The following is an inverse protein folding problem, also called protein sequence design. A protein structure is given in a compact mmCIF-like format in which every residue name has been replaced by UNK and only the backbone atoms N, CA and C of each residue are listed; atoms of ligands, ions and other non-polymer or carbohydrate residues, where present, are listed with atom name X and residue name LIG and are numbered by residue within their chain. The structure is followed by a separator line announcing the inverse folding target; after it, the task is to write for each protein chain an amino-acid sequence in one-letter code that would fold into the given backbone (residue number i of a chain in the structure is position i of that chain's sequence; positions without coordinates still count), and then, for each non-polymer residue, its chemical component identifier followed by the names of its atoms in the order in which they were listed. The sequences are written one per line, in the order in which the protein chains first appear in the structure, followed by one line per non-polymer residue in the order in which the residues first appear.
data_IF_271075589426
#
_entry.id   IF_271075589426
#
_cell.length_a   1.000
_cell.length_b   1.000
_cell.length_c   1.000
_cell.angle_alpha   90.00
_cell.angle_beta   90.00
_cell.angle_gamma   90.00
#
_symmetry.space_group_name_H-M   'P 1'
#
loop_
_entity.id
_entity.type
_entity.pdbx_description
1 polymer ?
#
# COMPACT_ATOMS: atom_id res chain seq x y z
N UNK A 1 19.15 5.90 -6.26
CA UNK A 1 20.32 6.44 -6.38
C UNK A 1 21.35 7.70 -7.53
N UNK A 2 20.68 8.28 -8.58
CA UNK A 2 20.82 8.87 -9.05
C UNK A 2 20.69 10.16 -8.76
N UNK A 3 19.40 10.62 -8.11
CA UNK A 3 19.37 11.90 -7.61
C UNK A 3 19.78 12.30 -6.13
N UNK A 4 20.33 10.92 -5.60
CA UNK A 4 20.98 10.92 -3.70
C UNK A 4 22.74 11.58 -4.39
N UNK A 5 23.05 10.63 -5.52
CA UNK A 5 24.32 10.71 -5.62
C UNK A 5 24.79 12.40 -6.38
N UNK A 6 23.92 13.00 -7.11
CA UNK A 6 23.26 14.05 -7.91
C UNK A 6 23.01 15.24 -7.02
N UNK A 7 22.74 15.19 -5.81
CA UNK A 7 21.96 15.97 -4.72
C UNK A 7 23.47 16.14 -3.29
N UNK A 8 24.55 15.03 -3.58
CA UNK A 8 25.21 14.84 -2.11
C UNK A 8 23.86 14.29 -1.40
N UNK A 9 23.22 14.01 -1.33
CA UNK A 9 22.04 13.40 -0.22
C UNK A 9 20.98 14.37 0.34
N UNK A 10 21.33 15.75 -0.31
CA UNK A 10 20.46 16.95 0.20
C UNK A 10 18.91 17.08 -0.67
N UNK A 11 18.52 16.24 -1.50
CA UNK A 11 17.51 16.06 -2.29
C UNK A 11 16.30 16.08 -1.12
N UNK A 12 15.21 16.86 -1.33
CA UNK A 12 14.14 16.70 -0.18
C UNK A 12 13.43 15.17 0.28
N UNK A 13 13.80 14.43 -1.02
CA UNK A 13 13.48 13.14 -0.92
C UNK A 13 13.92 12.21 0.45
N UNK A 14 14.88 12.93 0.82
CA UNK A 14 15.90 12.57 1.83
C UNK A 14 16.28 13.35 3.18
N UNK A 15 15.01 14.35 3.45
CA UNK A 15 14.68 15.16 4.73
C UNK A 15 14.49 14.23 5.86
N UNK A 16 14.87 14.88 7.51
CA UNK A 16 15.15 13.53 8.23
C UNK A 16 13.68 13.13 8.43
N UNK A 17 12.37 13.53 7.85
CA UNK A 17 11.29 13.67 8.33
C UNK A 17 10.72 11.62 7.85
N UNK A 18 11.15 11.86 6.55
CA UNK A 18 10.16 10.62 5.60
C UNK A 18 11.30 9.84 5.27
N UNK A 19 12.91 10.83 4.63
CA UNK A 19 13.37 10.11 3.87
C UNK A 19 14.90 8.87 4.59
N UNK A 20 14.59 9.51 6.17
CA UNK A 20 15.56 9.18 6.96
C UNK A 20 15.06 8.15 7.49
N UNK A 21 15.86 6.83 7.92
CA UNK A 21 15.18 5.91 8.66
C UNK A 21 14.93 6.55 9.66
N UNK A 22 15.90 7.73 10.38
CA UNK A 22 15.40 7.91 11.89
C UNK A 22 15.91 8.99 11.68
N UNK A 23 15.10 10.51 12.09
CA UNK A 23 14.96 11.68 11.98
C UNK A 23 16.37 12.03 12.90
N UNK A 24 16.93 11.63 13.99
CA UNK A 24 17.97 12.10 14.72
C UNK A 24 19.37 11.29 13.81
N UNK A 25 19.41 10.22 12.82
CA UNK A 25 20.54 9.75 12.07
C UNK A 25 20.38 11.04 11.35
N UNK A 26 19.29 11.12 10.70
CA UNK A 26 19.49 11.88 9.33
C UNK A 26 19.99 13.38 9.90
N UNK A 27 19.31 14.32 10.81
CA UNK A 27 20.15 15.55 11.23
C UNK A 27 21.28 15.11 11.78
N UNK A 28 22.00 14.21 11.94
CA UNK A 28 23.12 13.79 12.33
C UNK A 28 24.36 13.72 11.38
N UNK A 29 23.48 13.31 9.81
CA UNK A 29 24.69 12.87 8.82
C UNK A 29 25.77 13.85 8.41
N UNK A 30 26.71 14.16 8.69
CA UNK A 30 27.43 15.15 7.94
C UNK A 30 28.34 14.92 6.64
N UNK A 31 28.60 14.00 6.21
CA UNK A 31 29.33 12.91 5.00
C UNK A 31 28.32 12.13 4.11
N UNK A 32 28.47 11.85 3.65
CA UNK A 32 27.68 11.77 2.08
C UNK A 32 27.36 10.10 2.33
N UNK A 33 28.25 9.45 2.87
CA UNK A 33 28.23 8.09 3.47
C UNK A 33 27.29 7.66 4.67
N UNK A 34 27.46 8.83 5.50
CA UNK A 34 26.41 8.67 6.79
C UNK A 34 24.89 9.23 6.53
N UNK A 35 25.06 10.22 4.99
CA UNK A 35 23.72 10.38 4.72
C UNK A 35 23.25 8.97 4.21
N UNK A 36 23.86 8.11 3.43
CA UNK A 36 23.75 7.34 2.96
C UNK A 36 22.82 5.67 3.51
N UNK A 37 23.60 5.91 4.67
CA UNK A 37 23.44 4.77 5.83
C UNK A 37 22.00 5.45 6.84
N UNK A 38 21.86 6.82 6.76
CA UNK A 38 20.84 6.91 7.50
C UNK A 38 19.49 7.26 6.29
N UNK A 39 19.42 7.27 5.18
CA UNK A 39 18.34 6.70 4.43
C UNK A 39 18.31 5.44 3.40
N UNK A 40 19.00 4.66 4.29
CA UNK A 40 18.94 2.73 4.01
C UNK A 40 18.13 2.42 3.50
N UNK A 41 16.80 2.31 4.31
CA UNK A 41 15.67 2.01 3.89
C UNK A 41 14.84 2.57 2.69
N UNK A 42 14.93 3.96 2.10
CA UNK A 42 15.09 4.36 0.99
C UNK A 42 15.17 4.30 -0.18
N UNK A 43 16.94 4.16 0.34
CA UNK A 43 17.98 3.95 -1.20
C UNK A 43 18.02 2.65 -1.71
N UNK A 44 17.81 1.58 -0.67
CA UNK A 44 18.05 0.11 -0.89
C UNK A 44 16.70 -0.36 -1.51
N UNK A 45 15.39 0.04 -0.53
CA UNK A 45 13.67 -0.87 -0.05
C UNK A 45 13.30 0.03 -1.09
N UNK A 46 12.71 1.65 -1.07
CA UNK A 46 12.43 2.41 -1.39
C UNK A 46 11.15 2.67 -0.33
N UNK A 47 11.67 2.14 0.80
CA UNK A 47 10.74 2.52 2.03
C UNK A 47 11.37 3.98 2.50
N UNK A 48 9.71 4.51 2.99
CA UNK A 48 10.04 5.42 3.88
C UNK A 48 9.58 5.58 5.27
N UNK A 49 9.83 6.50 5.76
CA UNK A 49 9.56 6.31 7.30
C UNK A 49 8.36 6.61 7.49
N UNK A 50 7.40 6.40 8.50
CA UNK A 50 5.84 7.12 8.81
C UNK A 50 6.10 6.95 10.04
N UNK A 51 6.02 7.95 10.93
CA UNK A 51 5.20 8.14 11.95
C UNK A 51 4.21 8.10 12.50
N UNK A 52 3.67 7.25 13.57
CA UNK A 52 2.27 6.85 13.85
C UNK A 52 2.24 7.15 15.66
N UNK A 53 1.10 7.93 15.74
CA UNK A 53 0.92 8.11 17.31
C UNK A 53 0.66 7.22 17.60
N UNK A 54 1.07 7.02 19.07
CA UNK A 54 0.51 5.64 19.96
C UNK A 54 -1.21 6.24 20.29
N UNK A 55 -2.00 6.29 20.57
CA UNK A 55 -3.40 6.69 21.31
C UNK A 55 -3.72 6.98 22.60
N UNK A 56 -3.77 7.85 23.19
CA UNK A 56 -3.66 8.14 24.20
C UNK A 56 -4.72 7.38 25.51
N UNK A 57 -5.48 6.23 24.75
CA UNK A 57 -6.56 5.85 25.26
C UNK A 57 -5.69 4.16 24.47
N UNK A 58 -4.88 3.92 24.38
CA UNK A 58 -4.09 2.94 23.60
C UNK A 58 -4.61 1.38 24.66
N UNK A 59 -5.42 0.73 24.31
CA UNK A 59 -5.58 -0.61 25.58
C UNK A 59 -4.80 -1.61 25.17
N UNK A 60 -3.45 -1.20 25.18
CA UNK A 60 -2.21 -1.70 25.02
C UNK A 60 -0.75 -1.15 25.37
N UNK A 61 -0.08 -2.28 25.45
CA UNK A 61 1.16 -1.75 25.91
C UNK A 61 2.14 -2.04 24.53
N UNK A 62 3.55 -1.27 24.52
CA UNK A 62 4.23 -1.71 23.49
C UNK A 62 5.37 -1.81 23.46
N UNK A 63 6.23 -2.92 23.42
CA UNK A 63 7.84 -3.29 23.91
C UNK A 63 8.44 -3.25 22.29
N UNK A 64 9.81 -2.66 22.26
CA UNK A 64 11.06 -2.53 21.73
C UNK A 64 11.82 -4.08 21.43
N UNK A 65 10.81 -5.05 20.51
CA UNK A 65 12.20 -6.22 20.52
C UNK A 65 13.20 -5.57 19.58
N UNK A 66 12.99 -5.10 19.21
CA UNK A 66 14.34 -4.86 17.80
C UNK A 66 13.94 -2.85 17.39
N UNK A 67 15.22 -2.35 17.22
CA UNK A 67 15.57 -0.78 17.13
C UNK A 67 16.40 -0.81 16.33
N UNK A 68 17.06 -1.36 14.71
CA UNK A 68 17.81 -1.09 14.09
C UNK A 68 18.89 0.18 13.63
N UNK A 69 17.59 1.29 13.57
CA UNK A 69 18.21 2.72 13.51
C UNK A 69 18.04 3.50 14.90
N UNK A 70 17.44 2.82 15.83
CA UNK A 70 17.51 4.09 17.52
C UNK A 70 15.89 4.90 17.32
N UNK A 71 15.23 4.48 16.15
CA UNK A 71 14.09 5.53 16.10
C UNK A 71 13.56 5.33 17.08
N UNK A 72 13.21 4.47 17.77
CA UNK A 72 11.55 3.41 18.46
C UNK A 72 12.77 4.14 19.76
N UNK A 73 13.81 4.51 20.13
CA UNK A 73 14.14 4.65 21.58
C UNK A 73 14.46 6.08 21.86
N UNK A 74 14.60 7.00 20.64
CA UNK A 74 14.01 8.43 20.73
C UNK A 74 13.26 9.24 21.15
N UNK A 75 13.80 9.91 22.33
CA UNK A 75 12.96 10.83 23.17
C UNK A 75 12.24 11.63 22.30
N UNK A 76 11.90 12.00 21.55
CA UNK A 76 11.70 13.01 19.91
C UNK A 76 10.58 12.25 19.40
N UNK A 77 11.08 11.08 18.67
CA UNK A 77 10.72 10.59 17.59
C UNK A 77 10.43 9.20 17.68
N UNK A 78 10.44 8.63 19.02
CA UNK A 78 9.88 7.27 19.75
C UNK A 78 9.14 6.69 20.43
N UNK A 79 8.93 5.83 20.90
CA UNK A 79 7.91 5.40 21.86
C UNK A 79 7.78 6.62 23.76
N UNK A 80 9.19 6.94 23.84
CA UNK A 80 9.10 7.73 24.85
C UNK A 80 7.75 8.87 24.46
N UNK A 81 8.02 9.70 23.15
CA UNK A 81 6.93 10.56 22.74
C UNK A 81 5.74 9.63 22.23
N UNK A 82 5.59 8.72 22.94
CA UNK A 82 4.48 8.16 22.03
C UNK A 82 4.37 8.04 20.51
N UNK A 83 4.98 7.72 20.17
CA UNK A 83 5.44 7.88 18.49
C UNK A 83 6.24 6.59 18.22
N UNK A 84 5.28 5.42 17.21
CA UNK A 84 6.57 4.80 16.51
C UNK A 84 6.62 5.00 15.08
N UNK A 85 7.71 4.30 14.41
CA UNK A 85 8.06 4.38 13.62
C UNK A 85 7.95 3.18 12.34
N UNK A 86 7.08 3.44 11.16
CA UNK A 86 6.51 2.55 10.29
C UNK A 86 7.67 2.54 9.34
N UNK A 87 8.00 1.38 8.20
CA UNK A 87 8.87 1.65 7.06
C UNK A 87 7.99 0.88 6.08
N UNK A 88 7.33 1.59 4.99
CA UNK A 88 6.37 1.42 3.83
C UNK A 88 6.75 2.03 2.54
N UNK A 89 6.45 0.44 1.65
CA UNK A 89 6.88 1.70 0.26
C UNK A 89 5.51 2.88 -0.07
N UNK A 90 5.87 3.38 -0.71
CA UNK A 90 5.25 4.73 -1.29
C UNK A 90 3.95 3.68 -2.48
N UNK A 91 3.02 4.64 -2.19
CA UNK A 91 1.92 3.92 -2.76
C UNK A 91 2.28 4.49 -4.66
N UNK A 92 1.59 4.19 -5.16
CA UNK A 92 1.48 4.55 -6.46
C UNK A 92 0.84 5.72 -6.67
N UNK A 93 1.48 7.01 -6.82
CA UNK A 93 0.80 8.08 -6.71
C UNK A 93 -0.01 8.72 -8.46
N UNK A 94 -0.22 7.61 -9.05
CA UNK A 94 -0.55 7.71 -10.65
C UNK A 94 -1.94 6.46 -10.66
N UNK A 95 -2.83 7.08 -11.48
CA UNK A 95 -3.96 6.44 -11.73
C UNK A 95 -5.58 6.58 -10.27
N UNK A 96 -4.78 7.44 -9.88
CA UNK A 96 -5.45 7.53 -8.59
C UNK A 96 -7.59 8.01 -8.75
N UNK A 97 -7.83 8.33 -9.96
CA UNK A 97 -8.69 7.64 -10.21
C UNK A 97 -9.72 6.32 -10.48
N UNK A 98 -8.65 5.68 -10.66
CA UNK A 98 -8.43 3.86 -10.49
C UNK A 98 -8.41 3.14 -9.35
N UNK A 99 -7.81 3.66 -8.81
CA UNK A 99 -7.60 3.10 -7.03
C UNK A 99 -8.84 3.41 -6.26
N UNK A 100 -9.56 2.62 -5.83
CA UNK A 100 -11.09 3.06 -4.99
C UNK A 100 -11.58 4.29 -5.29
N UNK A 101 -13.05 3.87 -5.59
CA UNK A 101 -14.02 4.62 -5.88
C UNK A 101 -14.09 5.32 -3.98
N UNK A 102 -14.22 6.41 -3.98
CA UNK A 102 -15.08 7.30 -3.26
C UNK A 102 -16.44 6.63 -3.57
N UNK A 103 -17.04 5.64 -1.95
CA UNK A 103 -17.72 5.92 -1.84
C UNK A 103 -18.83 7.48 -1.14
N UNK A 104 -19.68 7.53 -1.72
CA UNK A 104 -20.22 8.99 -1.25
C UNK A 104 -19.97 9.42 -0.09
N UNK A 105 -18.71 10.38 -0.03
CA UNK A 105 -18.20 10.96 1.12
C UNK A 105 -19.26 11.49 2.20
N UNK A 106 -19.34 11.20 3.35
CA UNK A 106 -17.69 10.22 3.86
C UNK A 106 -18.08 8.41 3.73
N UNK A 107 -17.09 8.15 3.04
CA UNK A 107 -16.95 6.76 2.77
C UNK A 107 -16.98 5.83 4.61
N UNK A 108 -17.57 5.13 5.14
CA UNK A 108 -17.56 5.04 6.73
C UNK A 108 -15.74 4.33 6.68
N UNK A 109 -15.69 4.12 5.81
CA UNK A 109 -14.03 3.40 6.06
C UNK A 109 -13.10 4.61 5.28
N UNK A 110 -13.13 5.31 4.97
CA UNK A 110 -12.16 6.46 3.84
C UNK A 110 -11.42 4.76 2.97
N UNK A 111 -10.68 5.50 1.95
CA UNK A 111 -10.13 4.43 0.56
C UNK A 111 -9.01 5.07 -0.03
N UNK A 112 -8.61 6.09 1.24
CA UNK A 112 -7.39 6.67 0.21
C UNK A 112 -6.30 6.21 1.36
N UNK A 113 -4.99 5.51 0.94
CA UNK A 113 -3.44 5.40 2.04
C UNK A 113 -4.06 4.17 2.44
N UNK A 114 -3.04 3.46 2.70
CA UNK A 114 -2.50 1.95 2.93
C UNK A 114 -3.85 1.08 4.46
N UNK A 115 -4.03 2.32 5.04
CA UNK A 115 -4.86 2.14 6.43
C UNK A 115 -6.47 2.75 6.31
N UNK A 116 -6.81 3.84 4.79
CA UNK A 116 -7.76 4.41 4.57
C UNK A 116 -8.31 5.47 5.06
N UNK A 117 -7.04 5.94 5.87
CA UNK A 117 -7.11 7.24 6.98
C UNK A 117 -7.61 8.47 5.80
N UNK A 118 -7.65 8.74 4.70
CA UNK A 118 -7.94 9.85 4.49
C UNK A 118 -9.37 9.37 3.49
N UNK A 119 -10.28 10.28 3.77
CA UNK A 119 -11.45 10.34 2.85
C UNK A 119 -11.79 11.00 1.52
N UNK A 120 -10.84 11.75 1.33
CA UNK A 120 -10.59 12.16 0.14
C UNK A 120 -9.10 12.57 -0.18
N UNK A 121 -9.13 12.81 -1.53
CA UNK A 121 -7.68 13.44 -2.31
C UNK A 121 -7.83 15.25 -1.78
N UNK A 122 -8.54 15.84 -1.66
CA UNK A 122 -7.95 16.98 -0.80
C UNK A 122 -7.77 16.52 0.31
N UNK A 123 -8.43 16.21 1.14
CA UNK A 123 -7.74 15.78 2.67
C UNK A 123 -6.25 15.44 2.87
N UNK A 124 -6.03 14.22 1.35
CA UNK A 124 -5.22 13.52 1.58
C UNK A 124 -4.18 14.54 0.98
N UNK A 125 -4.33 15.61 -0.10
CA UNK A 125 -3.15 16.37 -0.45
C UNK A 125 -2.79 17.31 0.68
N UNK A 126 -3.79 18.06 1.33
CA UNK A 126 -3.49 18.77 2.29
C UNK A 126 -2.57 18.18 3.51
N UNK A 127 -2.78 16.81 4.01
CA UNK A 127 -2.49 16.50 5.30
C UNK A 127 -1.12 16.20 4.79
N UNK A 128 -0.76 15.30 3.12
CA UNK A 128 0.44 15.38 3.08
C UNK A 128 1.69 16.60 2.61
N UNK A 129 0.75 17.91 2.40
CA UNK A 129 1.55 19.02 2.41
C UNK A 129 1.96 19.57 3.81
N UNK A 130 0.79 19.17 5.02
CA UNK A 130 1.92 19.78 6.13
C UNK A 130 2.63 18.83 6.74
N UNK A 131 2.36 17.27 6.56
CA UNK A 131 3.15 16.29 6.90
C UNK A 131 4.77 15.98 6.48
N UNK A 132 4.30 15.38 5.29
CA UNK A 132 6.15 15.17 4.59
C UNK A 132 6.21 16.41 3.43
N UNK A 133 5.68 17.24 3.21
CA UNK A 133 6.54 18.87 3.08
C UNK A 133 6.72 19.52 3.86
N UNK A 134 6.32 19.40 5.45
CA UNK A 134 6.66 20.43 6.33
C UNK A 134 6.08 21.58 6.41
N UNK A 135 4.79 22.03 5.04
CA UNK A 135 4.60 23.48 5.19
C UNK A 135 3.86 23.67 6.33
N UNK A 136 4.40 24.75 6.97
CA UNK A 136 4.07 26.17 8.18
C UNK A 136 2.46 26.27 8.01
N UNK A 137 2.00 26.07 7.08
CA UNK A 137 0.90 26.58 6.69
C UNK A 137 -0.01 25.80 6.06
N UNK A 138 -1.03 25.58 6.30
CA UNK A 138 -2.38 24.56 5.48
C UNK A 138 -2.36 25.31 3.95
N UNK A 139 -2.00 24.58 2.33
CA UNK A 139 -2.54 25.54 1.61
C UNK A 139 -3.93 25.90 1.06
N UNK A 140 -4.08 26.47 0.44
CA UNK A 140 -5.78 27.47 0.24
C UNK A 140 -6.25 26.16 -0.88
N UNK A 141 -8.07 26.77 -0.26
CA UNK A 141 -8.51 25.45 -1.38
C UNK A 141 -7.94 25.55 -2.56
N UNK A 142 -7.49 26.77 -3.28
CA UNK A 142 -7.17 26.75 -4.92
C UNK A 142 -5.98 26.04 -5.06
N UNK A 143 -4.90 26.23 -4.06
CA UNK A 143 -4.16 25.09 -4.14
C UNK A 143 -4.39 23.19 -3.84
N UNK A 144 -5.48 23.54 -3.14
CA UNK A 144 -5.74 22.02 -2.80
C UNK A 144 -6.26 21.30 -4.52
N UNK A 145 -7.69 22.11 -4.95
CA UNK A 145 -7.73 22.17 -6.08
C UNK A 145 -7.02 21.62 -7.44
N UNK A 146 -5.87 22.42 -7.31
CA UNK A 146 -5.05 22.18 -9.03
C UNK A 146 -4.10 21.35 -8.13
N UNK A 147 -4.03 20.97 -6.78
CA UNK A 147 -3.36 19.62 -6.64
C UNK A 147 -4.06 18.17 -7.06
N UNK A 148 -5.37 18.01 -6.66
CA UNK A 148 -6.09 16.90 -6.82
C UNK A 148 -6.42 16.83 -8.45
N UNK A 149 -6.50 18.16 -9.65
CA UNK A 149 -6.41 18.19 -10.11
C UNK A 149 -5.16 17.55 -11.06
N UNK A 150 -3.80 17.47 -10.47
CA UNK A 150 -3.02 17.36 -11.29
C UNK A 150 -3.00 15.86 -10.76
N UNK A 151 -2.96 15.65 -9.65
CA UNK A 151 -2.84 14.04 -9.26
C UNK A 151 -4.02 13.37 -10.33
N UNK A 152 -5.08 13.51 -10.37
CA UNK A 152 -6.27 12.84 -11.04
C UNK A 152 -6.06 12.59 -12.47
N UNK A 153 -4.65 13.52 -13.28
CA UNK A 153 -4.76 13.71 -14.41
C UNK A 153 -3.19 12.62 -14.75
N UNK A 154 -2.91 12.20 -13.50
CA UNK A 154 -1.74 11.53 -13.79
C UNK A 154 -2.05 9.72 -14.18
N UNK A 155 -1.86 9.04 -15.21
CA UNK A 155 -1.47 8.05 -15.93
C UNK A 155 -0.19 7.22 -15.99
N UNK A 156 0.36 6.02 -15.64
CA UNK A 156 0.87 5.41 -15.65
C UNK A 156 0.56 3.67 -15.64
N UNK A 157 1.31 3.50 -17.11
CA UNK A 157 1.19 1.75 -17.16
C UNK A 157 2.82 1.73 -18.40
N UNK A 158 2.74 0.11 -17.98
CA UNK A 158 4.22 -0.16 -18.70
C UNK A 158 3.46 0.02 -20.25
N UNK A 159 5.08 0.74 -20.93
CA UNK A 159 4.71 1.14 -22.50
C UNK A 159 5.57 -0.27 -23.03
N UNK A 160 6.80 -0.31 -22.70
CA UNK A 160 7.01 -1.16 -23.40
C UNK A 160 7.73 -2.53 -22.82
N UNK A 161 8.27 -3.67 -23.29
CA UNK A 161 9.10 -4.86 -22.98
C UNK A 161 10.05 -4.95 -23.91
N UNK A 162 11.42 -5.70 -23.66
CA UNK A 162 12.35 -5.66 -24.25
C UNK A 162 12.42 -6.67 -24.97
N UNK A 163 11.23 -7.66 -25.41
CA UNK A 163 11.21 -8.87 -25.82
C UNK A 163 10.21 -8.84 -26.98
N UNK A 164 8.77 -7.96 -26.49
CA UNK A 164 7.65 -8.18 -27.24
C UNK A 164 7.84 -6.64 -27.96
N UNK A 165 8.63 -5.62 -27.37
CA UNK A 165 8.67 -4.09 -28.07
C UNK A 165 7.58 -3.20 -27.28
N UNK A 166 6.25 -2.32 -28.19
CA UNK A 166 5.70 -1.58 -27.76
C UNK A 166 4.36 -2.34 -27.18
N UNK A 167 3.96 -2.19 -25.98
CA UNK A 167 3.38 -3.24 -25.22
C UNK A 167 1.36 -2.13 -25.41
N UNK A 168 1.76 -0.80 -26.51
CA UNK A 168 0.43 -0.14 -26.71
C UNK A 168 0.48 0.06 -28.30
N UNK A 169 0.90 -0.91 -29.36
CA UNK A 169 1.06 -0.60 -30.33
C UNK A 169 -0.19 -1.69 -30.71
N UNK A 170 -1.27 -1.70 -32.02
CA UNK A 170 -1.81 -2.96 -32.09
C UNK A 170 -1.65 -3.90 -32.57
N UNK A 171 -1.88 -5.44 -32.10
CA UNK A 171 -2.85 -5.56 -31.33
C UNK A 171 -2.98 -5.66 -29.80
N UNK A 172 -1.92 -5.29 -29.48
CA UNK A 172 -2.30 -4.71 -27.85
C UNK A 172 -2.86 -3.55 -27.54
N UNK A 173 -2.93 -3.02 -26.66
CA UNK A 173 -3.84 -1.66 -26.08
C UNK A 173 -3.25 -1.37 -24.66
N UNK A 174 -1.83 -2.04 -24.47
CA UNK A 174 -1.27 -1.46 -23.03
C UNK A 174 -1.15 -0.04 -23.29
N UNK A 175 -0.42 0.65 -22.49
CA UNK A 175 0.35 1.76 -21.84
C UNK A 175 0.05 3.07 -21.27
N UNK A 176 0.17 4.14 -21.17
CA UNK A 176 -0.56 5.12 -20.05
C UNK A 176 -1.92 5.76 -21.30
N UNK A 177 -1.55 5.86 -22.44
CA UNK A 177 -2.55 6.68 -23.32
C UNK A 177 -3.82 6.05 -23.49
N UNK A 178 -3.40 4.67 -23.83
CA UNK A 178 -4.67 3.43 -24.32
C UNK A 178 -5.76 3.63 -22.41
N UNK A 179 -4.72 3.54 -21.41
CA UNK A 179 -5.16 3.76 -20.49
C UNK A 179 -6.04 5.18 -19.88
N UNK A 180 -5.04 6.20 -20.67
CA UNK A 180 -6.15 7.46 -19.97
C UNK A 180 -7.69 7.56 -21.04
N UNK A 181 -7.72 7.01 -21.90
CA UNK A 181 -9.20 7.00 -22.65
C UNK A 181 -10.12 6.16 -21.71
N UNK A 182 -9.62 5.24 -21.16
CA UNK A 182 -10.65 4.45 -20.69
C UNK A 182 -12.17 5.28 -19.57
N UNK A 183 -12.93 4.64 -20.11
CA UNK A 183 -14.23 5.42 -19.65
C UNK A 183 -14.49 5.31 -17.96
N UNK A 184 -15.83 6.03 -17.43
CA UNK A 184 -15.85 6.24 -15.70
C UNK A 184 -15.07 5.16 -15.15
N UNK A 185 -14.68 5.49 -13.99
CA UNK A 185 -14.28 4.47 -13.17
C UNK A 185 -15.16 3.45 -12.55
N UNK A 186 -14.46 2.42 -12.26
CA UNK A 186 -15.43 1.44 -11.67
C UNK A 186 -16.86 1.36 -11.77
N UNK A 187 -17.19 0.67 -13.18
CA UNK A 187 -18.21 -0.34 -13.72
C UNK A 187 -17.55 -1.37 -12.86
N UNK A 188 -18.49 -2.21 -12.51
CA UNK A 188 -17.97 -3.64 -11.96
C UNK A 188 -18.37 -3.97 -13.38
N UNK A 189 -17.51 -4.06 -14.86
CA UNK A 189 -18.09 -5.04 -15.55
C UNK A 189 -17.61 -6.41 -15.32
N UNK A 190 -18.88 -6.89 -15.72
CA UNK A 190 -19.43 -8.47 -15.30
C UNK A 190 -18.20 -9.27 -16.49
N UNK A 191 -17.22 -8.49 -16.87
CA UNK A 191 -16.45 -9.04 -18.34
C UNK A 191 -15.17 -8.97 -17.60
N UNK A 192 -13.75 -9.68 -18.34
CA UNK A 192 -12.41 -9.80 -17.82
C UNK A 192 -11.75 -8.17 -17.51
N UNK A 193 -11.51 -8.34 -16.12
CA UNK A 193 -10.82 -7.14 -16.19
C UNK A 193 -9.34 -5.87 -16.71
N UNK A 194 -8.81 -7.58 -17.02
CA UNK A 194 -7.43 -7.29 -17.53
C UNK A 194 -7.70 -7.44 -19.45
N UNK A 195 -7.54 -6.49 -20.66
CA UNK A 195 -8.16 -6.78 -21.93
C UNK A 195 -6.81 -6.29 -22.77
N UNK A 196 -5.83 -5.97 -22.18
CA UNK A 196 -5.24 -4.86 -23.02
C UNK A 196 -4.37 -5.70 -23.70
N UNK A 197 -4.18 -7.00 -24.14
CA UNK A 197 -3.12 -7.68 -24.49
C UNK A 197 -4.29 -9.83 -25.12
N UNK A 198 -5.43 -9.31 -25.02
CA UNK A 198 -6.34 -10.39 -26.25
C UNK A 198 -5.53 -10.08 -27.51
N UNK A 199 -5.26 -9.11 -28.26
CA UNK A 199 -5.03 -9.32 -29.53
C UNK A 199 -4.09 -10.20 -29.63
N UNK A 200 -3.27 -10.44 -28.30
CA UNK A 200 -2.17 -11.56 -29.23
C UNK A 200 -2.16 -13.01 -28.96
N UNK A 201 -3.55 -13.43 -28.30
CA UNK A 201 -4.28 -14.83 -28.27
C UNK A 201 -3.40 -15.87 -29.29
N UNK A 202 -2.90 -15.14 -30.71
CA UNK A 202 -2.51 -16.49 -32.06
C UNK A 202 -1.46 -15.67 -32.14
N UNK A 203 -0.70 -14.84 -31.71
CA UNK A 203 0.77 -14.35 -31.44
C UNK A 203 2.10 -15.52 -31.90
N UNK A 204 2.68 -15.38 -33.00
CA UNK A 204 3.60 -16.12 -33.11
C UNK A 204 5.07 -16.01 -32.43
N UNK A 205 4.91 -14.51 -31.56
CA UNK A 205 6.07 -14.54 -30.94
C UNK A 205 5.34 -15.21 -29.48
N UNK A 206 6.01 -15.81 -28.95
CA UNK A 206 5.70 -16.48 -27.81
C UNK A 206 6.05 -15.90 -26.43
N UNK A 207 6.61 -14.98 -26.47
CA UNK A 207 6.77 -13.83 -25.52
C UNK A 207 5.15 -13.58 -25.36
N UNK A 208 4.98 -12.81 -26.80
CA UNK A 208 3.36 -11.70 -26.74
C UNK A 208 2.46 -12.73 -26.38
N UNK A 209 2.33 -14.17 -27.03
CA UNK A 209 1.45 -15.62 -26.47
C UNK A 209 1.60 -15.61 -24.81
N UNK A 210 2.96 -15.28 -24.11
CA UNK A 210 2.80 -16.10 -22.79
C UNK A 210 2.39 -14.20 -22.17
N UNK A 211 2.19 -13.02 -22.57
CA UNK A 211 1.57 -12.15 -21.98
C UNK A 211 -0.28 -12.55 -21.89
N UNK A 212 -0.51 -12.35 -22.92
CA UNK A 212 -1.57 -13.02 -23.50
C UNK A 212 -2.16 -14.49 -22.42
N UNK A 213 -1.67 -15.24 -22.01
CA UNK A 213 -1.69 -16.30 -21.01
C UNK A 213 -1.59 -15.72 -19.91
N UNK A 214 -0.76 -15.10 -19.38
CA UNK A 214 -0.77 -14.59 -18.28
C UNK A 214 -1.85 -13.59 -17.57
N UNK A 215 -2.24 -12.92 -18.82
CA UNK A 215 -3.68 -12.14 -18.87
C UNK A 215 -5.13 -12.85 -18.08
N UNK A 216 -5.08 -14.07 -18.89
CA UNK A 216 -5.99 -15.06 -18.68
C UNK A 216 -5.97 -16.01 -17.68
N UNK A 217 -4.64 -16.07 -16.83
CA UNK A 217 -4.81 -16.38 -16.08
C UNK A 217 -5.43 -15.92 -14.80
N UNK A 218 -4.75 -14.17 -14.93
CA UNK A 218 -5.34 -13.08 -13.90
C UNK A 218 -6.77 -13.12 -13.73
N UNK A 219 -7.50 -13.59 -15.01
CA UNK A 219 -8.53 -12.87 -15.05
C UNK A 219 -9.60 -14.23 -14.75
N UNK A 220 -9.02 -15.40 -14.81
CA UNK A 220 -9.80 -16.49 -14.75
C UNK A 220 -9.65 -17.84 -13.59
N UNK A 221 -8.50 -17.64 -13.16
CA UNK A 221 -7.88 -18.84 -12.69
C UNK A 221 -8.36 -18.79 -11.22
N UNK A 222 -9.18 -19.56 -10.83
CA UNK A 222 -9.92 -19.85 -9.70
C UNK A 222 -9.07 -20.61 -8.80
N UNK A 223 -8.95 -20.10 -7.30
CA UNK A 223 -8.46 -20.25 -6.12
C UNK A 223 -9.49 -20.16 -5.00
N UNK A 224 -9.41 -20.78 -3.80
CA UNK A 224 -9.88 -20.46 -2.40
C UNK A 224 -9.60 -19.60 -1.82
N UNK A 225 -10.34 -18.31 -1.56
CA UNK A 225 -9.91 -17.72 -0.38
C UNK A 225 -10.81 -18.14 1.04
N UNK A 226 -10.36 -18.15 1.93
CA UNK A 226 -10.74 -18.70 2.78
C UNK A 226 -9.90 -17.91 4.37
N UNK A 227 -10.96 -17.38 5.48
CA UNK A 227 -10.17 -16.56 6.99
C UNK A 227 -10.16 -15.72 6.78
N UNK A 228 -9.64 -14.51 5.62
CA UNK A 228 -9.15 -13.27 5.35
C UNK A 228 -9.70 -12.06 5.43
N UNK A 229 -9.65 -11.65 6.83
CA UNK A 229 -10.00 -10.28 7.54
C UNK A 229 -10.42 -9.25 6.60
N UNK A 230 -11.21 -8.74 6.45
CA UNK A 230 -11.41 -7.40 5.41
C UNK A 230 -12.24 -7.84 4.01
N UNK A 231 -12.53 -8.88 4.09
CA UNK A 231 -12.88 -9.89 3.11
C UNK A 231 -14.15 -11.06 3.08
N UNK A 232 -13.88 -12.06 4.26
CA UNK A 232 -14.49 -12.93 4.43
C UNK A 232 -15.81 -12.95 5.34
N UNK A 233 -15.20 -12.10 6.26
CA UNK A 233 -15.82 -10.98 7.14
C UNK A 233 -16.18 -9.75 7.14
N UNK A 234 -15.98 -9.30 5.52
CA UNK A 234 -16.29 -7.80 5.63
C UNK A 234 -18.59 -8.08 5.04
N UNK A 235 -18.98 -6.87 5.92
CA UNK A 235 -20.30 -6.79 5.56
C UNK A 235 -20.28 -5.37 5.72
N UNK A 236 -21.25 -4.89 4.90
CA UNK A 236 -22.02 -3.65 4.60
C UNK A 236 -23.33 -4.00 4.77
N UNK A 237 -23.91 -2.44 5.84
CA UNK A 237 -25.13 -2.41 6.03
C UNK A 237 -25.73 -3.76 6.64
N UNK A 238 -25.35 -4.79 7.22
CA UNK A 238 -26.12 -6.02 7.88
C UNK A 238 -25.52 -7.27 6.53
N UNK A 239 -25.44 -6.68 5.70
CA UNK A 239 -25.04 -7.92 4.38
C UNK A 239 -23.79 -8.28 4.30
N UNK A 240 -23.16 -9.68 4.40
CA UNK A 240 -22.53 -9.61 3.70
C UNK A 240 -22.12 -9.00 2.23
N UNK A 241 -20.15 -8.38 2.23
CA UNK A 241 -19.91 -7.72 0.89
C UNK A 241 -19.83 -9.13 0.23
N UNK A 242 -19.38 -10.17 0.54
CA UNK A 242 -19.26 -11.20 -1.06
C UNK A 242 -19.89 -12.53 -0.58
N UNK A 243 -20.51 -12.89 -0.76
CA UNK A 243 -21.51 -13.90 -0.64
C UNK A 243 -21.82 -14.84 0.60
N UNK A 244 -22.00 -15.67 1.17
CA UNK A 244 -22.55 -16.54 2.27
C UNK A 244 -21.12 -16.14 3.19
N UNK A 245 -21.30 -15.01 4.22
CA UNK A 245 -20.32 -15.26 5.35
C UNK A 245 -20.98 -16.06 6.63
N UNK A 246 -20.26 -16.99 7.22
CA UNK A 246 -18.61 -17.15 6.84
C UNK A 246 -18.55 -18.56 6.16
N UNK A 247 -17.25 -18.55 5.27
CA UNK A 247 -16.69 -19.82 5.00
C UNK A 247 -15.97 -19.24 3.82
N UNK A 248 -15.57 -20.61 3.10
CA UNK A 248 -14.44 -20.37 1.88
C UNK A 248 -15.34 -19.84 0.57
N UNK A 249 -14.79 -19.13 -0.70
CA UNK A 249 -14.80 -18.69 -1.23
C UNK A 249 -14.22 -18.71 -2.45
N UNK A 250 -14.79 -19.33 -3.68
CA UNK A 250 -13.76 -19.75 -4.73
C UNK A 250 -14.10 -18.15 -5.72
N UNK A 251 -12.56 -17.85 -5.77
CA UNK A 251 -12.43 -16.31 -6.50
C UNK A 251 -11.63 -16.54 -7.80
N UNK A 252 -11.12 -15.30 -8.16
CA UNK A 252 -10.13 -14.95 -8.84
C UNK A 252 -9.23 -13.86 -8.67
N UNK A 253 -7.78 -13.17 -9.04
CA UNK A 253 -6.74 -12.59 -8.73
C UNK A 253 -8.01 -11.35 -9.35
N UNK A 254 -8.93 -11.22 -10.28
CA UNK A 254 -10.06 -10.04 -10.72
C UNK A 254 -11.18 -9.96 -9.38
N UNK A 255 -11.09 -10.82 -8.88
CA UNK A 255 -11.95 -10.68 -7.65
C UNK A 255 -12.09 -9.79 -6.79
N UNK A 256 -10.65 -9.40 -6.37
CA UNK A 256 -9.81 -8.25 -5.50
C UNK A 256 -9.15 -6.96 -6.19
N UNK A 257 -8.60 -7.55 -7.31
CA UNK A 257 -8.03 -6.57 -8.41
C UNK A 257 -8.63 -6.65 -9.79
N UNK A 258 -9.96 -5.68 -8.98
CA UNK A 258 -11.47 -5.81 -10.40
C UNK A 258 -11.58 -4.15 -10.84
N UNK A 259 -10.54 -3.19 -10.35
CA UNK A 259 -10.22 -1.89 -11.37
C UNK A 259 -10.16 -2.30 -12.31
N UNK A 260 -10.26 -1.59 -13.84
CA UNK A 260 -9.45 -1.84 -15.22
C UNK A 260 -8.53 -1.59 -15.44
N UNK A 261 -7.74 -2.69 -16.13
CA UNK A 261 -6.49 -2.32 -16.47
C UNK A 261 -5.72 -1.60 -15.65
N UNK A 262 -5.45 -1.42 -13.85
CA UNK A 262 -4.96 -1.11 -12.98
C UNK A 262 -5.01 -1.89 -12.45
N UNK A 263 -6.27 -2.59 -11.72
CA UNK A 263 -6.09 -3.73 -10.68
C UNK A 263 -5.97 -3.67 -9.38
N UNK A 264 -6.53 -1.97 -8.59
CA UNK A 264 -6.83 -1.60 -7.52
C UNK A 264 -8.21 -2.33 -7.28
N UNK A 265 -8.72 -2.80 -6.21
CA UNK A 265 -10.11 -2.96 -5.35
C UNK A 265 -11.18 -1.87 -5.79
N UNK A 266 -11.89 -1.95 -6.58
CA UNK A 266 -13.19 -1.02 -6.82
C UNK A 266 -14.67 -1.55 -5.51
N UNK A 267 -14.08 -1.93 -4.66
CA UNK A 267 -14.63 -2.35 -3.29
C UNK A 267 -13.69 -1.93 -1.92
N UNK A 268 -13.93 -0.93 -1.70
CA UNK A 268 -13.10 -0.54 -0.48
C UNK A 268 -12.71 -1.56 0.80
N UNK A 269 -11.82 -0.70 1.44
CA UNK A 269 -11.18 -1.39 2.53
C UNK A 269 -10.49 -2.24 2.19
N UNK A 270 -9.31 -2.17 3.39
CA UNK A 270 -8.06 -2.99 3.19
C UNK A 270 -8.45 -5.26 3.64
N UNK A 271 -7.37 -5.67 3.20
CA UNK A 271 -7.29 -6.92 3.34
C UNK A 271 -6.12 -7.48 4.15
N UNK A 272 -6.89 -8.09 5.23
CA UNK A 272 -5.50 -8.80 5.76
C UNK A 272 -4.80 -10.09 5.17
N UNK A 273 -4.02 -9.53 4.35
CA UNK A 273 -2.97 -10.81 3.64
C UNK A 273 -1.78 -11.70 4.74
N UNK A 274 -1.72 -11.11 5.95
CA UNK A 274 -1.15 -12.24 6.90
C UNK A 274 0.75 -12.16 6.14
N UNK A 275 0.94 -10.69 5.65
CA UNK A 275 2.40 -10.42 5.07
C UNK A 275 3.09 -9.11 6.26
N UNK A 276 2.58 -8.85 7.45
CA UNK A 276 3.15 -7.24 7.81
C UNK A 276 3.18 -7.76 9.02
N UNK A 277 2.63 -8.83 9.91
CA UNK A 277 2.91 -9.58 10.90
C UNK A 277 3.95 -10.79 11.17
N UNK A 278 4.28 -10.63 12.58
CA UNK A 278 4.98 -12.54 12.95
C UNK A 278 3.97 -12.95 13.05
N UNK A 279 3.05 -13.95 12.47
CA UNK A 279 2.16 -14.61 12.07
C UNK A 279 2.53 -15.94 12.44
N UNK A 280 3.80 -16.02 13.53
CA UNK A 280 3.76 -17.60 13.76
C UNK A 280 2.55 -18.11 14.93
N UNK A 281 1.29 -17.10 14.92
CA UNK A 281 -0.14 -17.58 15.34
C UNK A 281 -1.04 -16.71 15.03
N UNK A 282 -0.85 -15.92 13.80
CA UNK A 282 -2.26 -15.78 12.88
C UNK A 282 -3.36 -16.76 12.91
N UNK A 283 -4.16 -17.14 13.34
CA UNK A 283 -5.43 -18.03 13.47
C UNK A 283 -6.05 -17.51 12.88
N UNK A 284 -6.22 -16.39 12.40
CA UNK A 284 -7.48 -16.26 11.67
C UNK A 284 -7.73 -16.87 10.32
N UNK A 285 -9.25 -17.14 10.21
CA UNK A 285 -9.05 -18.27 9.20
C UNK A 285 -9.14 -19.55 9.97
N UNK A 286 -8.98 -20.56 8.83
CA UNK A 286 -8.46 -22.21 8.93
C UNK A 286 -7.42 -22.83 9.00
N UNK A 287 -6.74 -21.63 9.14
CA UNK A 287 -5.20 -22.30 9.06
C UNK A 287 -4.11 -23.09 10.42
N UNK A 288 -3.98 -24.29 9.49
CA UNK A 288 -3.52 -25.62 10.93
C UNK A 288 -2.16 -24.97 10.99
N UNK A 289 -1.19 -24.42 10.22
CA UNK A 289 -0.08 -24.02 10.56
C UNK A 289 0.19 -22.46 10.52
N UNK A 290 1.41 -21.67 10.92
CA UNK A 290 1.49 -20.46 10.83
C UNK A 290 2.82 -20.40 9.74
N UNK A 291 2.11 -19.63 8.93
CA UNK A 291 3.26 -19.33 7.55
C UNK A 291 4.20 -18.55 8.21
N UNK A 292 5.79 -18.95 8.94
CA UNK A 292 6.63 -17.36 8.99
C UNK A 292 7.01 -17.51 8.11
N UNK A 293 6.92 -15.99 7.46
CA UNK A 293 7.75 -14.88 7.00
C UNK A 293 8.57 -14.15 8.07
N UNK A 294 10.10 -14.49 8.87
CA UNK A 294 10.82 -14.12 9.70
C UNK A 294 10.94 -12.58 9.24
N UNK A 295 10.97 -11.59 10.35
CA UNK A 295 10.77 -10.63 10.70
C UNK A 295 12.40 -10.25 9.50
N UNK A 296 12.11 -8.98 9.01
CA UNK A 296 13.98 -8.93 8.28
C UNK A 296 14.45 -8.23 9.54
N UNK A 297 15.97 -8.47 9.87
CA UNK A 297 16.49 -7.63 10.36
C UNK A 297 16.88 -6.23 10.71
N UNK A 298 17.00 -5.55 9.40
CA UNK A 298 16.70 -4.44 8.79
C UNK A 298 15.52 -3.56 9.07
N UNK A 299 14.71 -4.20 10.31
CA UNK A 299 13.40 -3.04 10.17
C UNK A 299 13.06 -3.16 11.42
N UNK A 300 12.21 -2.05 12.56
CA UNK A 300 12.43 -2.33 14.33
C UNK A 300 11.34 -2.98 14.20
N UNK A 301 10.90 -4.41 15.21
CA UNK A 301 10.19 -4.95 15.56
C UNK A 301 9.54 -4.97 17.21
N UNK A 302 8.22 -4.60 16.65
CA UNK A 302 7.40 -4.10 17.79
C UNK A 302 6.39 -5.48 18.64
N UNK A 303 6.57 -5.57 19.92
CA UNK A 303 5.71 -6.45 20.88
C UNK A 303 4.11 -5.58 21.06
N UNK A 304 3.08 -5.89 20.69
CA UNK A 304 2.16 -5.31 21.40
C UNK A 304 1.18 -6.37 22.57
N UNK A 305 1.51 -6.45 23.67
CA UNK A 305 0.99 -6.55 24.41
C UNK A 305 -0.33 -6.08 25.15
N UNK A 306 -1.72 -7.19 24.85
CA UNK A 306 -2.88 -6.95 24.61
C UNK A 306 -3.92 -8.10 25.97
N UNK A 307 -4.48 -7.01 26.69
CA UNK A 307 -5.39 -8.07 27.63
C UNK A 307 -6.24 -8.95 27.05
N UNK A 308 -6.16 -10.36 27.59
CA UNK A 308 -6.32 -11.57 27.48
C UNK A 308 -7.79 -11.65 27.09
N UNK A 309 -8.52 -12.01 25.90
CA UNK A 309 -9.30 -11.96 25.13
C UNK A 309 -9.81 -11.03 24.44
N UNK A 310 -8.89 -9.82 24.35
CA UNK A 310 -9.34 -8.43 23.49
C UNK A 310 -9.10 -8.54 22.18
N UNK A 311 -8.27 -9.58 21.15
CA UNK A 311 -8.69 -9.67 20.00
C UNK A 311 -8.66 -11.47 19.94
N UNK A 312 -9.37 -11.73 19.31
CA UNK A 312 -9.61 -13.01 19.17
C UNK A 312 -8.40 -13.93 18.09
N UNK A 313 -7.41 -13.19 17.76
CA UNK A 313 -6.90 -13.61 16.42
C UNK A 313 -5.12 -13.21 17.00
N UNK A 314 -4.92 -13.02 17.65
CA UNK A 314 -3.31 -12.15 18.34
C UNK A 314 -2.79 -13.36 19.71
N UNK A 315 -2.21 -13.85 19.55
CA UNK A 315 -1.55 -14.92 20.00
C UNK A 315 -1.01 -14.41 22.05
N UNK A 316 -0.91 -13.61 21.75
CA UNK A 316 -0.10 -12.88 23.05
C UNK A 316 -0.80 -11.99 24.03
N UNK A 317 -1.69 -12.61 24.72
CA UNK A 317 -2.19 -12.13 25.57
C UNK A 317 -1.80 -12.20 26.94
N UNK A 318 -1.18 -11.28 27.52
CA UNK A 318 -0.65 -11.19 28.65
C UNK A 318 -2.18 -10.25 29.68
N UNK A 319 -1.74 -11.21 30.90
CA UNK A 319 -2.98 -10.20 32.28
C UNK A 319 -1.90 -9.00 32.60
N UNK A 320 -2.43 -7.94 32.01
CA UNK A 320 -1.96 -6.15 32.10
C UNK A 320 -2.37 -5.56 33.17
#
# INVERSE_FOLDING_TARGET
MAIFAATNGNDPLFAPVDGANCPDLGANAQSLSQKAMASSELLMKGNIRIFLPVPSNAQYKIRILRDPYGCEKSAEYGLPAGIISMYRRVLNATNLTRNAVAVPSPAPQGDIMWDGREPTLESQFRDATLGHAQASTPPSNAEIDQGVDFETGLFTAQEFDRKVGSLSTLPAAGGPINLSLLGPPNVPEPSAVFTQYQGWVASANASRASINRGETIFNSKLFIVNGVAGFNDAISNGVPLFGSVPGPLTVTCSTCHNSIDVGSDTIGGPRHLGIGDNSSADKSGFQSTATALPPTPDQPLLAFDCPVGSIPYFSDQVTI
#
